data_IF_939925152190
#
_entry.id   IF_939925152190
#
_cell.length_a   1.000
_cell.length_b   1.000
_cell.length_c   1.000
_cell.angle_alpha   90.00
_cell.angle_beta   90.00
_cell.angle_gamma   90.00
#
_symmetry.space_group_name_H-M   'P 1'
#
loop_
_entity.id
_entity.type
_entity.pdbx_description
1 polymer ?
#
# COMPACT_ATOMS: atom_id res chain seq x y z
N UNK A 1 -3.48 -44.17 -3.46
CA UNK A 1 -5.09 -43.47 -2.81
C UNK A 1 -5.35 -41.94 -2.45
N UNK A 2 -5.93 -41.31 -3.35
CA UNK A 2 -5.78 -40.12 -3.69
C UNK A 2 -6.61 -39.30 -2.50
N UNK A 3 -6.78 -38.53 -1.81
CA UNK A 3 -7.53 -37.71 -0.26
C UNK A 3 -8.24 -36.96 -1.54
N UNK A 4 -9.60 -36.95 -1.65
CA UNK A 4 -10.58 -35.40 -2.43
C UNK A 4 -10.31 -34.89 -1.66
N UNK A 5 -10.56 -33.47 -2.24
CA UNK A 5 -10.64 -32.28 -0.79
C UNK A 5 -12.43 -31.98 -1.43
N UNK A 6 -12.43 -32.25 0.27
CA UNK A 6 -14.11 -31.61 0.48
C UNK A 6 -14.27 -29.98 0.15
N UNK A 7 -15.93 -29.90 -0.33
CA UNK A 7 -16.50 -28.71 -0.04
C UNK A 7 -15.87 -27.72 0.42
N UNK A 8 -16.36 -28.53 1.55
CA UNK A 8 -16.12 -27.66 3.11
C UNK A 8 -14.69 -26.72 3.57
N UNK A 9 -14.12 -28.10 3.17
CA UNK A 9 -12.20 -27.80 3.13
C UNK A 9 -11.87 -26.47 2.18
N UNK A 10 -12.33 -26.87 0.62
CA UNK A 10 -12.27 -26.12 -0.64
C UNK A 10 -12.92 -24.41 0.16
N UNK A 11 -13.85 -24.52 0.53
CA UNK A 11 -14.92 -23.15 0.98
C UNK A 11 -13.76 -22.33 1.37
N UNK A 12 -13.13 -23.06 3.03
CA UNK A 12 -12.52 -22.84 3.74
C UNK A 12 -11.06 -22.19 3.01
N UNK A 13 -10.43 -22.96 2.36
CA UNK A 13 -9.48 -22.68 1.70
C UNK A 13 -9.06 -20.83 0.99
N UNK A 14 -10.36 -21.21 0.37
CA UNK A 14 -10.80 -19.92 -0.56
C UNK A 14 -10.80 -18.24 -0.03
N UNK A 15 -11.79 -18.81 1.69
CA UNK A 15 -11.85 -17.48 2.22
C UNK A 15 -10.33 -17.19 2.66
N UNK A 16 -9.88 -18.20 3.52
CA UNK A 16 -8.28 -17.59 3.67
C UNK A 16 -7.57 -17.07 2.48
N UNK A 17 -7.60 -17.44 0.90
CA UNK A 17 -7.02 -17.21 0.17
C UNK A 17 -7.47 -15.77 -0.41
N UNK A 18 -8.67 -15.42 -0.15
CA UNK A 18 -8.84 -14.38 -0.54
C UNK A 18 -8.84 -13.18 0.36
N UNK A 19 -8.61 -13.19 1.90
CA UNK A 19 -8.07 -12.75 2.82
C UNK A 19 -6.92 -12.04 2.95
N UNK A 20 -6.17 -13.15 2.44
CA UNK A 20 -4.46 -13.15 2.23
C UNK A 20 -3.67 -12.08 0.89
N UNK A 21 -4.72 -11.70 0.43
CA UNK A 21 -4.41 -11.07 -0.83
C UNK A 21 -3.98 -9.50 -0.60
N UNK A 22 -3.05 -9.11 -0.66
CA UNK A 22 -2.45 -7.77 -0.02
C UNK A 22 -3.80 -6.65 -1.34
N UNK A 23 -4.23 -5.65 0.13
CA UNK A 23 -5.57 -4.94 -1.53
C UNK A 23 -4.40 -4.05 -2.07
N UNK A 24 -5.19 -3.32 -3.12
CA UNK A 24 -4.78 -2.43 -3.88
C UNK A 24 -4.05 -1.44 -3.08
N UNK A 25 -3.26 -1.61 -2.63
CA UNK A 25 -2.93 0.35 -2.45
C UNK A 25 -2.62 0.72 -3.65
N UNK A 26 -3.12 1.72 -4.08
CA UNK A 26 -3.46 2.55 -4.83
C UNK A 26 -1.62 3.47 -4.70
N UNK A 27 -0.70 2.80 -5.81
CA UNK A 27 0.49 3.57 -5.46
C UNK A 27 0.51 5.24 -5.26
N UNK A 28 0.42 5.82 -4.76
CA UNK A 28 0.08 7.28 -4.76
C UNK A 28 1.04 8.21 -5.81
N UNK A 29 0.19 8.56 -6.92
CA UNK A 29 1.00 9.19 -8.13
C UNK A 29 1.97 10.42 -7.65
N UNK A 30 1.81 11.07 -6.31
CA UNK A 30 2.13 12.33 -6.22
C UNK A 30 2.64 11.79 -4.34
N UNK A 31 3.85 12.03 -4.14
CA UNK A 31 4.28 12.42 -2.70
C UNK A 31 4.76 14.32 -2.49
N UNK A 32 4.47 14.37 -1.21
CA UNK A 32 4.92 15.73 -1.06
C UNK A 32 6.36 15.61 0.13
N UNK A 33 7.00 16.72 -0.29
CA UNK A 33 8.52 16.31 0.58
C UNK A 33 8.74 17.54 0.99
N UNK A 34 8.75 17.80 2.31
CA UNK A 34 8.87 19.06 3.79
C UNK A 34 10.21 18.66 4.30
N UNK A 35 10.94 19.83 4.85
CA UNK A 35 12.26 19.72 5.86
C UNK A 35 11.45 20.33 7.35
N UNK A 36 12.10 19.38 8.10
CA UNK A 36 11.47 19.93 9.12
C UNK A 36 12.65 21.00 10.24
N UNK A 37 12.14 21.39 11.34
CA UNK A 37 12.90 22.20 12.27
C UNK A 37 13.79 21.89 12.48
N UNK A 38 14.30 20.80 12.26
CA UNK A 38 15.83 20.21 12.52
C UNK A 38 16.79 19.98 11.29
N UNK A 39 16.36 19.81 10.02
CA UNK A 39 16.68 20.31 9.10
C UNK A 39 16.58 18.80 8.37
N UNK A 40 15.74 17.30 9.17
CA UNK A 40 15.52 16.59 8.36
C UNK A 40 14.23 16.20 7.30
N UNK A 41 14.53 15.75 6.33
CA UNK A 41 13.98 15.65 4.96
C UNK A 41 12.48 14.51 5.26
N UNK A 42 11.58 14.60 4.93
CA UNK A 42 10.57 13.94 5.09
C UNK A 42 9.21 13.73 3.73
N UNK A 43 8.71 12.68 3.84
CA UNK A 43 7.60 12.65 2.56
C UNK A 43 6.60 12.21 3.25
N UNK A 44 5.57 12.58 2.64
CA UNK A 44 4.14 11.94 2.92
C UNK A 44 3.32 12.04 1.30
N UNK A 45 1.82 11.51 1.43
CA UNK A 45 0.98 11.24 0.35
C UNK A 45 0.08 12.52 0.88
N UNK A 46 -0.22 12.93 1.44
CA UNK A 46 -0.70 14.75 1.92
C UNK A 46 -0.05 15.46 1.95
N UNK A 47 -0.66 16.66 1.28
CA UNK A 47 0.06 17.92 1.72
C UNK A 47 0.23 18.50 3.28
N UNK A 48 1.03 18.59 3.46
CA UNK A 48 1.55 18.99 4.77
C UNK A 48 0.58 20.81 5.34
N UNK A 49 0.07 20.61 6.24
CA UNK A 49 -1.24 22.26 6.62
C UNK A 49 -0.28 23.51 6.80
N UNK A 50 0.76 23.20 7.58
CA UNK A 50 1.50 24.53 7.61
C UNK A 50 3.18 24.87 7.26
N UNK A 51 3.86 23.35 6.38
CA UNK A 51 5.18 23.68 6.10
C UNK A 51 5.20 23.64 5.00
N UNK A 52 5.98 24.53 4.02
CA UNK A 52 6.34 24.40 2.96
C UNK A 52 7.14 23.38 2.09
N UNK A 53 6.28 22.84 1.27
CA UNK A 53 6.50 21.61 0.38
C UNK A 53 6.71 21.40 -0.56
N UNK A 54 7.67 20.33 -1.29
CA UNK A 54 8.00 20.23 -2.58
C UNK A 54 7.19 18.92 -3.48
N UNK A 55 6.37 19.03 -4.27
CA UNK A 55 5.18 18.27 -4.76
C UNK A 55 6.64 17.25 -5.80
N UNK A 56 6.63 15.95 -5.53
CA UNK A 56 7.38 14.68 -6.14
C UNK A 56 6.65 13.81 -6.66
N UNK A 57 6.66 14.09 -8.13
CA UNK A 57 5.90 12.66 -9.17
C UNK A 57 6.44 11.52 -8.85
N UNK A 58 5.45 10.52 -8.09
CA UNK A 58 6.08 9.08 -7.55
C UNK A 58 6.23 8.19 -9.37
N UNK A 59 7.49 7.71 -10.06
CA UNK A 59 7.86 7.51 -11.27
C UNK A 59 7.25 5.48 -10.87
N UNK A 60 5.79 5.60 -10.93
CA UNK A 60 4.99 3.58 -10.68
C UNK A 60 6.26 3.26 -12.27
N UNK A 61 6.78 2.37 -11.62
CA UNK A 61 7.79 1.54 -12.09
C UNK A 61 6.62 -0.11 -12.27
N UNK A 62 5.94 0.27 -12.70
CA UNK A 62 5.02 -0.73 -14.08
C UNK A 62 5.76 -2.06 -14.51
#
# INVERSE_FOLDING_TARGET
>A
MTKELSMEQGLFLFIILGFTLPGSISAAETAYQWTDDQGRIHYGDRLPASIESRTILLQGNT
#
